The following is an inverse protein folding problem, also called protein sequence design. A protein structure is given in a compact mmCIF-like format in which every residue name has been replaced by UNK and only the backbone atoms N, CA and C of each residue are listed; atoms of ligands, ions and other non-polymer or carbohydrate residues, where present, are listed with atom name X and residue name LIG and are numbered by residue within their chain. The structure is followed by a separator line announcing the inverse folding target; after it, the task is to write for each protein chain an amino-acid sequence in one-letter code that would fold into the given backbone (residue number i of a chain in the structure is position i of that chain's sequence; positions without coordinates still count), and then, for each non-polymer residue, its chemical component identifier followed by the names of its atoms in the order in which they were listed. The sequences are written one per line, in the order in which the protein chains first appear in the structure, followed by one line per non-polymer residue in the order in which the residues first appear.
data_IF_169716316273
#
_entry.id   IF_169716316273
#
_cell.length_a   1.000
_cell.length_b   1.000
_cell.length_c   1.000
_cell.angle_alpha   90.00
_cell.angle_beta   90.00
_cell.angle_gamma   90.00
#
_symmetry.space_group_name_H-M   'P 1'
#
loop_
_entity.id
_entity.type
_entity.pdbx_description
1 polymer ?
#
# COMPACT_ATOMS: atom_id res chain seq x y z
N UNK A 1 14.47 -19.91 -63.74
CA UNK A 1 13.19 -20.34 -62.58
C UNK A 1 12.76 -18.85 -62.12
N UNK A 2 11.62 -18.10 -62.44
CA UNK A 2 11.38 -17.33 -62.18
C UNK A 2 10.52 -17.34 -60.71
N UNK A 3 11.13 -16.28 -59.48
CA UNK A 3 10.18 -16.27 -58.38
C UNK A 3 9.61 -14.76 -58.67
N UNK A 4 7.96 -15.56 -58.74
CA UNK A 4 7.10 -14.44 -59.34
C UNK A 4 6.82 -13.76 -57.76
N UNK A 5 6.82 -12.21 -57.96
CA UNK A 5 6.72 -11.61 -56.44
C UNK A 5 5.73 -12.02 -55.57
N UNK A 6 5.93 -12.52 -54.22
CA UNK A 6 5.03 -12.43 -53.39
C UNK A 6 4.67 -10.88 -52.80
N UNK A 7 3.97 -10.42 -53.26
CA UNK A 7 3.39 -9.01 -53.34
C UNK A 7 2.21 -9.01 -51.96
N UNK A 8 2.59 -10.07 -50.84
CA UNK A 8 1.53 -9.33 -49.65
C UNK A 8 2.36 -8.15 -49.21
N UNK A 9 1.26 -7.39 -49.21
CA UNK A 9 0.87 -5.71 -47.84
C UNK A 9 0.94 -7.02 -46.56
N UNK A 10 1.79 -6.42 -45.46
CA UNK A 10 1.23 -7.33 -44.50
C UNK A 10 0.26 -6.32 -43.69
N UNK A 11 -1.09 -6.79 -43.94
CA UNK A 11 -2.25 -6.14 -42.94
C UNK A 11 -2.01 -6.51 -41.67
N UNK A 12 -1.59 -5.46 -40.74
CA UNK A 12 -1.32 -5.48 -39.55
C UNK A 12 -2.69 -5.23 -38.53
N UNK A 13 -3.22 -6.12 -38.11
CA UNK A 13 -4.77 -5.23 -37.14
C UNK A 13 -4.16 -4.97 -36.07
N UNK A 14 -3.99 -4.06 -35.46
CA UNK A 14 -4.12 -3.64 -34.62
C UNK A 14 -5.14 -4.01 -33.25
N UNK A 15 -5.14 -5.34 -32.62
CA UNK A 15 -5.89 -5.46 -31.59
C UNK A 15 -5.78 -4.32 -30.50
N UNK A 16 -6.39 -3.91 -29.59
CA UNK A 16 -6.83 -2.76 -28.61
C UNK A 16 -6.21 -3.54 -27.75
N UNK A 17 -4.89 -3.35 -27.02
CA UNK A 17 -4.00 -4.18 -25.55
C UNK A 17 -5.05 -4.31 -24.26
N UNK A 18 -6.35 -3.29 -24.65
CA UNK A 18 -6.80 -3.33 -23.31
C UNK A 18 -8.33 -4.01 -23.15
N UNK A 19 -8.21 -5.18 -23.25
CA UNK A 19 -9.83 -6.31 -22.76
C UNK A 19 -9.46 -6.86 -21.40
N UNK A 20 -9.08 -6.75 -20.65
CA UNK A 20 -8.54 -7.15 -19.01
C UNK A 20 -9.18 -5.97 -18.35
N UNK A 21 -10.63 -5.69 -18.30
CA UNK A 21 -11.33 -5.42 -17.10
C UNK A 21 -11.18 -6.28 -16.08
N UNK A 22 -9.71 -6.30 -15.51
CA UNK A 22 -10.05 -7.23 -14.64
C UNK A 22 -11.41 -6.54 -13.64
N UNK A 23 -12.07 -7.48 -13.19
CA UNK A 23 -12.91 -7.47 -12.58
C UNK A 23 -12.80 -7.80 -10.86
N UNK A 24 -11.72 -6.50 -10.62
CA UNK A 24 -11.52 -6.79 -9.95
C UNK A 24 -12.63 -6.79 -8.36
N UNK A 25 -12.55 -8.07 -7.47
CA UNK A 25 -13.66 -7.67 -7.08
C UNK A 25 -13.37 -6.59 -6.05
N UNK A 26 -14.71 -6.17 -5.93
CA UNK A 26 -15.33 -4.48 -5.62
C UNK A 26 -15.01 -5.10 -4.02
N UNK A 27 -13.96 -5.01 -3.51
CA UNK A 27 -13.79 -5.12 -1.98
C UNK A 27 -14.71 -3.93 -1.88
N UNK A 28 -15.88 -4.07 -1.55
CA UNK A 28 -16.83 -3.20 -0.54
C UNK A 28 -16.14 -2.60 0.38
N UNK A 29 -15.78 -1.37 1.19
CA UNK A 29 -14.93 -1.18 1.70
C UNK A 29 -15.53 -1.06 3.00
N UNK A 30 -15.33 -2.30 3.96
CA UNK A 30 -15.75 -2.48 5.31
C UNK A 30 -15.33 -1.56 6.00
N UNK A 31 -16.58 -0.87 6.47
CA UNK A 31 -16.12 0.47 7.17
C UNK A 31 -15.63 0.14 8.12
N UNK A 32 -14.11 -0.32 8.01
CA UNK A 32 -13.20 -0.18 9.30
C UNK A 32 -13.54 1.07 10.22
N UNK A 33 -13.88 0.83 11.06
CA UNK A 33 -14.10 2.20 12.36
C UNK A 33 -13.03 3.10 12.44
N UNK A 34 -12.45 3.44 12.02
CA UNK A 34 -10.62 4.47 12.03
C UNK A 34 -10.55 4.25 13.62
N UNK A 35 -9.48 3.63 13.59
CA UNK A 35 -9.79 3.20 15.06
C UNK A 35 -9.09 5.02 15.02
N UNK A 36 -9.53 5.52 16.41
CA UNK A 36 -9.47 6.79 16.68
C UNK A 36 -7.82 7.05 16.97
N UNK A 37 -7.34 7.70 15.81
CA UNK A 37 -5.96 8.24 15.74
C UNK A 37 -4.97 8.28 17.08
N UNK A 38 -5.69 8.76 17.82
CA UNK A 38 -5.64 9.41 19.38
C UNK A 38 -5.47 8.43 20.08
N UNK A 39 -6.36 6.99 20.09
CA UNK A 39 -6.46 6.24 20.63
C UNK A 39 -4.97 5.70 20.67
N UNK A 40 -4.78 5.12 19.34
CA UNK A 40 -3.06 4.23 19.19
C UNK A 40 -2.50 5.27 19.50
N UNK A 41 -2.38 6.62 19.52
CA UNK A 41 -1.20 7.31 19.88
C UNK A 41 -1.31 6.80 21.45
N UNK A 42 -2.04 7.71 22.48
CA UNK A 42 -2.17 7.41 23.75
C UNK A 42 -1.80 6.14 24.01
N UNK A 43 -1.75 4.67 22.88
CA UNK A 43 -1.32 3.22 23.86
C UNK A 43 0.22 3.51 23.63
N UNK A 44 0.49 3.88 22.00
CA UNK A 44 2.11 3.73 22.17
C UNK A 44 3.14 4.52 23.22
N UNK A 45 2.08 6.17 23.52
CA UNK A 45 2.60 6.54 24.42
C UNK A 45 2.98 5.90 25.73
N UNK A 46 1.66 5.24 26.55
CA UNK A 46 1.80 4.50 27.47
C UNK A 46 2.68 3.24 27.51
N UNK A 47 2.73 2.89 25.88
CA UNK A 47 4.06 1.88 25.83
C UNK A 47 5.31 2.34 26.05
N UNK A 48 5.49 3.86 25.79
CA UNK A 48 6.72 4.40 26.14
C UNK A 48 7.06 4.57 27.69
N UNK A 49 6.08 5.41 28.25
CA UNK A 49 6.10 5.79 29.86
C UNK A 49 6.44 4.52 30.60
N UNK A 50 5.72 3.68 30.13
CA UNK A 50 6.07 1.93 30.78
C UNK A 50 7.61 1.69 30.93
N UNK A 51 8.45 2.22 30.25
CA UNK A 51 9.87 1.99 30.18
C UNK A 51 10.12 0.57 29.60
N UNK A 52 9.47 -0.04 29.13
CA UNK A 52 9.66 -1.01 28.35
C UNK A 52 10.26 -1.03 27.02
N UNK A 53 10.67 0.04 26.71
CA UNK A 53 10.93 0.70 25.06
C UNK A 53 12.31 1.61 25.73
N UNK A 54 13.11 1.65 25.35
CA UNK A 54 14.34 2.47 25.77
C UNK A 54 14.60 3.64 24.10
N UNK A 55 13.60 3.23 23.45
CA UNK A 55 13.15 4.01 22.19
C UNK A 55 12.07 4.03 21.10
N UNK A 56 12.02 4.54 20.11
CA UNK A 56 10.69 4.93 19.31
C UNK A 56 11.34 3.67 18.46
N UNK A 57 12.17 3.23 18.08
CA UNK A 57 12.71 2.49 17.62
C UNK A 57 12.75 0.89 17.57
N UNK A 58 12.89 0.81 18.80
CA UNK A 58 12.76 -0.16 19.72
C UNK A 58 11.09 -0.63 19.60
N UNK A 59 10.07 0.47 19.96
CA UNK A 59 9.10 -0.17 20.14
C UNK A 59 8.66 -0.33 18.52
N UNK A 60 9.10 0.04 17.27
CA UNK A 60 8.74 -0.07 16.15
C UNK A 60 8.99 -1.55 15.57
N UNK A 61 10.64 -2.04 15.91
CA UNK A 61 10.48 -2.99 16.08
C UNK A 61 9.88 -4.42 16.45
N UNK A 62 9.02 -4.05 18.21
CA UNK A 62 8.40 -5.24 18.70
C UNK A 62 6.90 -5.13 17.85
N UNK A 63 6.11 -4.14 17.33
CA UNK A 63 5.75 -3.89 17.21
C UNK A 63 5.54 -4.33 15.36
N UNK A 64 6.36 -4.51 14.68
CA UNK A 64 6.73 -4.89 13.41
C UNK A 64 5.77 -3.94 11.94
N UNK A 65 6.23 -2.73 13.36
CA UNK A 65 6.07 -0.98 12.09
C UNK A 65 7.04 -0.50 11.94
N UNK A 66 7.13 0.49 10.60
CA UNK A 66 8.37 1.66 10.34
C UNK A 66 8.32 2.53 11.60
N UNK A 67 9.43 2.74 11.78
CA UNK A 67 9.63 3.92 12.62
C UNK A 67 8.91 5.97 12.12
N UNK A 68 8.95 5.45 10.77
CA UNK A 68 7.83 7.01 10.62
C UNK A 68 6.49 6.32 10.93
N UNK A 69 5.93 5.44 10.93
CA UNK A 69 4.50 5.07 11.50
C UNK A 69 4.81 5.68 12.65
N UNK A 70 5.38 5.01 13.29
CA UNK A 70 5.43 5.57 15.14
C UNK A 70 5.29 6.84 15.32
N UNK A 71 6.58 7.52 14.41
CA UNK A 71 6.82 9.17 14.84
C UNK A 71 5.17 9.58 14.35
N UNK A 72 4.71 8.93 13.49
CA UNK A 72 3.69 9.72 12.45
C UNK A 72 2.15 10.02 13.79
N UNK A 73 2.36 8.70 14.34
CA UNK A 73 1.17 8.39 15.21
C UNK A 73 1.37 9.11 16.26
N UNK A 74 2.73 9.32 17.07
CA UNK A 74 3.07 9.99 18.52
C UNK A 74 2.74 11.77 18.38
N UNK A 75 3.01 12.08 16.59
CA UNK A 75 2.88 13.42 16.76
C UNK A 75 1.47 14.17 16.51
N UNK A 76 0.21 13.25 16.33
CA UNK A 76 -1.15 13.48 16.26
C UNK A 76 -1.45 13.67 18.02
N UNK A 77 -0.76 13.62 18.94
CA UNK A 77 -0.88 13.90 20.41
C UNK A 77 -0.47 15.69 20.83
N UNK A 78 0.29 15.92 19.75
CA UNK A 78 0.92 17.52 20.10
C UNK A 78 0.43 18.50 18.91
N UNK A 79 -1.65 17.91 18.72
CA UNK A 79 -1.77 18.94 17.67
C UNK A 79 -2.61 19.33 18.73
#
# INVERSE_FOLDING_TARGET
MCVKRLQRRPVVVLHPWTAHVDEKPERTPVKKERPDGLKLARHYQALLDSGKFESRAALARHLGVSRARVTQVLRRLQR
#
